data_IF_254960366810
#
_entry.id   IF_254960366810
#
_cell.length_a   1.000
_cell.length_b   1.000
_cell.length_c   1.000
_cell.angle_alpha   90.00
_cell.angle_beta   90.00
_cell.angle_gamma   90.00
#
_symmetry.space_group_name_H-M   'P 1'
#
loop_
_entity.id
_entity.type
_entity.pdbx_description
1 polymer ?
#
# COMPACT_ATOMS: atom_id res chain seq x y z
N UNK A 1 -28.35 -74.93 7.08
CA UNK A 1 -28.49 -73.99 6.10
C UNK A 1 -27.94 -72.31 6.96
N UNK A 2 -27.99 -72.50 8.22
CA UNK A 2 -27.00 -71.38 9.04
C UNK A 2 -25.88 -70.81 8.28
N UNK A 3 -24.76 -71.46 8.13
CA UNK A 3 -23.10 -71.17 7.70
C UNK A 3 -22.89 -70.80 6.31
N UNK A 4 -24.14 -71.17 5.74
CA UNK A 4 -23.75 -70.02 3.99
C UNK A 4 -24.62 -68.46 4.18
N UNK A 5 -25.61 -68.48 5.66
CA UNK A 5 -26.41 -67.32 5.26
C UNK A 5 -24.97 -66.25 6.21
N UNK A 6 -24.44 -66.77 6.59
CA UNK A 6 -23.21 -66.33 8.12
C UNK A 6 -22.29 -66.08 7.42
N UNK A 7 -21.75 -66.84 6.19
CA UNK A 7 -20.72 -66.37 5.08
C UNK A 7 -20.88 -64.98 4.05
N UNK A 8 -22.45 -65.37 3.63
CA UNK A 8 -22.83 -63.62 3.22
C UNK A 8 -23.03 -62.41 3.78
N UNK A 9 -23.47 -62.18 4.76
CA UNK A 9 -23.44 -61.01 6.01
C UNK A 9 -21.96 -60.76 6.03
N UNK A 10 -21.07 -61.69 6.22
CA UNK A 10 -19.67 -61.55 6.18
C UNK A 10 -18.79 -60.78 4.81
N UNK A 11 -19.54 -61.38 3.81
CA UNK A 11 -18.70 -60.86 2.48
C UNK A 11 -19.96 -59.22 2.39
N UNK A 12 -20.85 -58.70 2.84
CA UNK A 12 -21.51 -57.59 3.01
C UNK A 12 -20.79 -56.82 3.47
N UNK A 13 -20.49 -56.73 4.46
CA UNK A 13 -19.46 -55.74 5.52
C UNK A 13 -17.85 -55.83 4.74
N UNK A 14 -17.47 -56.15 4.21
CA UNK A 14 -16.14 -56.41 3.44
C UNK A 14 -16.53 -55.13 2.14
N UNK A 15 -18.02 -54.81 1.76
CA UNK A 15 -17.68 -53.89 0.51
C UNK A 15 -18.06 -52.46 1.15
N UNK A 16 -17.99 -52.06 1.96
CA UNK A 16 -18.53 -50.58 2.37
C UNK A 16 -17.47 -50.53 2.58
N UNK A 17 -16.10 -50.53 3.03
CA UNK A 17 -14.82 -50.30 2.99
C UNK A 17 -14.37 -48.89 1.60
N UNK A 18 -15.02 -49.33 0.51
CA UNK A 18 -14.16 -48.50 -0.35
C UNK A 18 -14.74 -47.01 -1.01
N UNK A 19 -15.70 -46.33 0.42
CA UNK A 19 -15.85 -44.74 0.52
C UNK A 19 -14.69 -44.33 1.52
N UNK A 20 -13.77 -44.34 1.36
CA UNK A 20 -11.90 -43.25 1.70
C UNK A 20 -12.29 -42.40 1.04
N UNK A 21 -13.09 -41.23 2.32
CA UNK A 21 -12.26 -40.04 1.71
C UNK A 21 -11.35 -39.81 1.45
N UNK A 22 -11.86 -39.56 -0.47
CA UNK A 22 -11.29 -38.34 -1.05
C UNK A 22 -10.64 -37.08 -0.41
N UNK A 23 -9.76 -37.03 0.04
CA UNK A 23 -8.78 -35.59 0.62
C UNK A 23 -9.76 -34.42 -0.69
N UNK A 24 -10.69 -33.72 -0.04
CA UNK A 24 -11.09 -32.97 -0.73
C UNK A 24 -9.85 -31.19 -0.88
N UNK A 25 -8.85 -31.73 -2.09
CA UNK A 25 -8.24 -30.50 -2.21
C UNK A 25 -8.95 -29.58 -2.09
N UNK A 26 -8.68 -28.96 -1.53
CA UNK A 26 -8.98 -27.23 -1.32
C UNK A 26 -8.25 -26.80 -2.49
N UNK A 27 -9.04 -26.33 -3.67
CA UNK A 27 -8.33 -26.01 -4.83
C UNK A 27 -8.50 -24.77 -4.29
N UNK A 28 -7.73 -23.69 -4.67
CA UNK A 28 -7.28 -22.19 -4.59
C UNK A 28 -9.03 -21.51 -4.81
N UNK A 29 -9.10 -20.41 -3.95
CA UNK A 29 -10.21 -19.49 -4.46
C UNK A 29 -10.84 -19.59 -5.91
N UNK A 30 -12.21 -20.19 -6.29
CA UNK A 30 -12.08 -19.98 -7.29
C UNK A 30 -12.69 -18.62 -8.23
N UNK A 31 -11.86 -17.82 -8.16
CA UNK A 31 -11.82 -16.39 -8.98
C UNK A 31 -12.35 -16.39 -10.46
N UNK A 32 -13.32 -15.31 -10.54
CA UNK A 32 -13.97 -15.05 -11.89
C UNK A 32 -12.79 -15.36 -13.13
N UNK A 33 -13.16 -15.85 -14.10
CA UNK A 33 -12.46 -15.75 -15.03
C UNK A 33 -11.62 -14.12 -15.88
N UNK A 34 -10.78 -14.45 -16.31
CA UNK A 34 -10.09 -13.23 -16.27
C UNK A 34 -9.43 -13.72 -17.59
N UNK A 35 -9.80 -12.38 -18.21
CA UNK A 35 -9.34 -12.29 -19.92
C UNK A 35 -7.90 -12.47 -19.94
N UNK A 36 -7.64 -12.42 -21.39
CA UNK A 36 -6.23 -12.73 -22.47
C UNK A 36 -5.28 -11.55 -21.98
N UNK A 37 -5.95 -10.20 -22.13
CA UNK A 37 -5.33 -9.14 -21.70
C UNK A 37 -5.06 -8.77 -20.26
N UNK A 38 -5.84 -8.97 -19.61
CA UNK A 38 -5.77 -8.90 -18.05
C UNK A 38 -4.41 -10.02 -17.82
N UNK A 39 -4.52 -11.12 -18.52
CA UNK A 39 -3.29 -12.23 -18.01
C UNK A 39 -1.54 -11.68 -18.40
N UNK A 40 -1.93 -10.93 -19.77
CA UNK A 40 -0.59 -10.37 -19.86
C UNK A 40 -0.42 -9.49 -19.26
N UNK A 41 -1.61 -8.50 -19.10
CA UNK A 41 -0.72 -7.25 -18.52
C UNK A 41 -0.36 -7.40 -16.94
N UNK A 42 -1.20 -8.52 -16.58
CA UNK A 42 -0.33 -9.39 -14.99
C UNK A 42 0.76 -9.53 -14.99
N UNK A 43 1.32 -10.41 -15.97
CA UNK A 43 2.60 -11.10 -16.41
C UNK A 43 3.70 -9.80 -16.39
N UNK A 44 3.03 -8.73 -17.53
CA UNK A 44 4.01 -7.18 -17.17
C UNK A 44 3.97 -6.73 -16.35
N UNK A 45 2.90 -6.14 -15.67
CA UNK A 45 3.67 -5.91 -14.34
C UNK A 45 4.00 -6.50 -13.12
N UNK A 46 4.10 -7.59 -13.17
CA UNK A 46 5.05 -8.40 -12.14
C UNK A 46 6.43 -8.61 -12.59
N UNK A 47 6.83 -8.72 -14.03
CA UNK A 47 7.73 -8.38 -14.26
C UNK A 47 8.57 -6.99 -14.12
N UNK A 48 7.63 -6.12 -14.39
CA UNK A 48 8.17 -4.67 -14.05
C UNK A 48 8.13 -4.25 -12.81
N UNK A 49 7.35 -5.09 -11.79
CA UNK A 49 7.61 -4.78 -10.13
C UNK A 49 8.93 -5.37 -9.61
N UNK A 50 9.11 -6.76 -10.16
CA UNK A 50 10.11 -7.04 -9.91
C UNK A 50 11.70 -6.53 -10.06
N UNK A 51 11.83 -6.08 -11.44
CA UNK A 51 12.70 -5.12 -11.80
C UNK A 51 13.08 -3.88 -11.36
N UNK A 52 11.67 -3.16 -10.52
CA UNK A 52 11.76 -2.28 -9.77
C UNK A 52 12.04 -2.16 -8.49
N UNK A 53 12.00 -3.64 -7.74
CA UNK A 53 12.40 -3.63 -6.26
C UNK A 53 13.65 -4.15 -6.30
N UNK A 54 14.09 -5.24 -7.90
CA UNK A 54 15.83 -4.96 -7.68
C UNK A 54 16.33 -3.30 -7.46
N UNK A 55 16.06 -2.87 -8.38
CA UNK A 55 16.57 -1.17 -8.45
C UNK A 55 16.14 -0.59 -7.48
N UNK A 56 15.30 -0.42 -6.60
CA UNK A 56 15.41 -0.19 -5.10
C UNK A 56 16.15 -0.55 -3.98
N UNK A 57 16.24 -2.18 -4.29
CA UNK A 57 17.83 -2.41 -3.36
C UNK A 57 19.02 -2.07 -3.95
N UNK A 58 19.21 -2.20 -4.90
CA UNK A 58 20.69 -1.90 -5.39
C UNK A 58 20.68 -0.65 -5.10
N UNK A 59 19.57 0.55 -5.15
CA UNK A 59 19.81 2.17 -4.84
C UNK A 59 20.11 2.30 -3.18
N UNK A 60 19.57 1.49 -2.29
CA UNK A 60 19.51 1.15 -1.09
C UNK A 60 20.66 1.04 -0.36
N UNK A 61 21.62 -0.07 -1.19
CA UNK A 61 22.87 -0.42 -0.92
C UNK A 61 23.82 0.48 -1.56
N UNK A 62 24.12 1.33 -2.58
CA UNK A 62 25.15 2.37 -3.16
C UNK A 62 24.85 3.33 -1.84
N UNK A 63 23.49 4.07 -1.60
CA UNK A 63 23.19 5.18 -1.31
C UNK A 63 22.20 4.93 -0.32
N UNK A 64 23.10 4.99 0.95
CA UNK A 64 22.18 4.65 2.34
C UNK A 64 20.94 5.49 2.35
N UNK A 65 20.04 5.33 3.16
CA UNK A 65 18.76 6.20 3.00
C UNK A 65 19.23 7.07 4.35
N UNK A 66 19.59 8.31 4.21
CA UNK A 66 19.83 9.54 5.26
C UNK A 66 18.72 10.30 5.40
N UNK A 67 17.60 10.29 5.14
CA UNK A 67 16.87 10.79 5.47
C UNK A 67 15.46 10.11 5.99
N UNK A 68 15.23 10.30 7.51
CA UNK A 68 13.47 9.71 7.61
C UNK A 68 13.44 11.35 8.39
N UNK A 69 11.72 11.39 7.58
CA UNK A 69 11.27 12.42 7.73
C UNK A 69 9.85 12.07 9.20
N UNK A 70 10.61 11.43 9.95
CA UNK A 70 9.54 10.75 11.14
C UNK A 70 10.16 12.42 12.47
N UNK A 71 11.10 12.75 12.43
CA UNK A 71 11.72 14.12 13.05
C UNK A 71 11.24 15.72 12.41
N UNK A 72 10.67 15.68 11.13
CA UNK A 72 10.27 16.53 10.66
C UNK A 72 8.61 16.75 10.14
N UNK A 73 8.11 15.27 10.48
CA UNK A 73 6.62 15.12 10.42
C UNK A 73 6.54 14.04 11.58
N UNK A 74 6.46 14.72 12.61
CA UNK A 74 6.44 13.92 14.44
C UNK A 74 4.88 13.44 13.98
N UNK A 75 4.19 11.87 15.25
CA UNK A 75 3.39 12.05 15.49
C UNK A 75 2.52 12.98 16.15
N UNK A 76 1.22 13.64 16.19
CA UNK A 76 0.93 14.50 17.48
C UNK A 76 -0.31 14.05 16.96
N UNK A 77 -1.39 14.42 17.71
CA UNK A 77 -2.74 13.86 18.23
C UNK A 77 -3.59 14.30 17.42
N UNK A 78 -3.51 15.56 16.76
CA UNK A 78 -4.48 15.88 15.95
C UNK A 78 -4.03 15.06 14.48
N UNK A 79 -3.11 14.76 14.93
CA UNK A 79 -2.50 13.97 13.30
C UNK A 79 -2.98 12.61 12.89
N UNK A 80 -3.22 11.82 14.13
CA UNK A 80 -3.74 10.93 14.40
C UNK A 80 -4.97 10.13 13.74
N UNK A 81 -5.70 10.99 13.81
CA UNK A 81 -6.81 10.78 12.53
C UNK A 81 -6.64 10.32 10.87
N UNK A 82 -7.86 8.93 10.66
CA UNK A 82 -7.13 8.76 10.25
C UNK A 82 -8.10 8.85 8.57
N UNK A 83 -7.39 8.91 7.96
CA UNK A 83 -8.13 9.01 6.68
C UNK A 83 -8.14 7.85 5.43
N UNK A 84 -8.31 7.85 4.06
CA UNK A 84 -8.35 7.06 2.83
C UNK A 84 -7.88 8.18 1.66
N UNK A 85 -7.47 8.38 1.00
CA UNK A 85 -6.98 9.34 -0.26
C UNK A 85 -6.90 8.41 -1.58
N UNK A 86 -7.38 8.64 -2.65
CA UNK A 86 -7.34 8.74 -3.74
C UNK A 86 -7.02 10.18 -4.35
N UNK A 87 -5.84 10.39 -4.69
CA UNK A 87 -5.52 11.78 -5.18
C UNK A 87 -4.53 11.41 -6.36
N UNK A 88 -4.55 12.68 -7.48
CA UNK A 88 -3.45 12.77 -8.49
C UNK A 88 -3.52 14.37 -8.70
N UNK A 89 -2.51 14.90 -8.33
CA UNK A 89 -2.55 16.31 -8.72
C UNK A 89 -1.43 17.10 -7.46
N UNK A 90 -1.05 18.46 -8.16
CA UNK A 90 -0.30 19.13 -7.24
C UNK A 90 -0.22 18.93 -5.62
N UNK A 91 0.85 19.12 -4.99
CA UNK A 91 0.93 18.64 -3.97
C UNK A 91 0.60 19.81 -2.64
N UNK A 92 0.49 20.58 -2.99
CA UNK A 92 0.26 21.94 -2.22
C UNK A 92 -1.66 21.84 -1.88
N UNK A 93 -2.07 21.45 -2.85
CA UNK A 93 -3.77 21.23 -2.44
C UNK A 93 -3.79 20.15 -1.41
N UNK A 94 -3.57 18.88 -1.48
CA UNK A 94 -3.77 17.50 -1.36
C UNK A 94 -2.84 18.07 0.56
N UNK A 95 -2.07 18.61 0.80
CA UNK A 95 -1.14 19.21 1.77
C UNK A 95 -2.18 19.99 2.57
N UNK A 96 -2.64 20.74 2.20
CA UNK A 96 -3.71 22.29 2.13
C UNK A 96 -4.94 21.02 2.88
N UNK A 97 -6.00 20.34 2.52
CA UNK A 97 -6.46 19.61 2.66
C UNK A 97 -6.55 19.01 3.73
N UNK A 98 -5.19 18.00 4.03
CA UNK A 98 -4.93 17.55 5.02
C UNK A 98 -4.70 18.31 6.51
N UNK A 99 -4.05 19.42 6.39
CA UNK A 99 -3.74 20.15 7.26
C UNK A 99 -5.39 20.97 7.95
N UNK A 100 -6.12 21.22 7.17
CA UNK A 100 -7.07 21.66 6.97
C UNK A 100 -8.14 20.22 7.84
N UNK A 101 -8.03 19.07 7.66
CA UNK A 101 -8.30 18.34 8.44
C UNK A 101 -8.05 17.90 9.88
N UNK A 102 -6.48 18.02 10.22
CA UNK A 102 -6.17 18.05 11.46
C UNK A 102 -6.24 19.27 12.34
N UNK A 103 -7.18 20.40 11.92
CA UNK A 103 -6.77 21.88 11.89
C UNK A 103 -5.69 22.60 12.24
N UNK A 104 -4.60 22.34 11.79
CA UNK A 104 -3.60 23.18 11.48
C UNK A 104 -3.50 23.76 10.41
N UNK A 105 -2.60 24.64 10.84
CA UNK A 105 -2.73 26.05 9.80
C UNK A 105 -1.75 25.71 8.34
N UNK A 106 -2.33 25.69 7.29
CA UNK A 106 -0.79 25.13 5.90
C UNK A 106 -0.43 26.59 6.08
N UNK A 107 0.67 26.59 5.79
CA UNK A 107 1.86 27.77 4.94
C UNK A 107 2.84 27.34 4.06
N UNK A 108 2.96 28.10 3.44
CA UNK A 108 4.10 28.01 1.47
C UNK A 108 5.14 28.34 1.92
N UNK A 109 6.33 28.02 2.04
CA UNK A 109 7.71 28.93 1.79
C UNK A 109 8.22 28.19 0.55
N UNK A 110 8.94 29.48 0.12
CA UNK A 110 9.90 29.69 -1.09
C UNK A 110 8.27 29.91 -2.45
N UNK A 111 8.87 30.16 -3.60
CA UNK A 111 8.56 30.03 -4.84
C UNK A 111 8.06 29.09 -5.30
N UNK A 112 6.35 28.58 -5.42
CA UNK A 112 5.85 28.05 -6.57
C UNK A 112 6.79 27.38 -7.72
N UNK A 113 7.44 26.20 -8.01
CA UNK A 113 7.90 26.19 -9.55
C UNK A 113 6.59 26.46 -10.86
N UNK A 114 7.54 26.80 -11.84
CA UNK A 114 6.47 26.59 -13.26
C UNK A 114 5.68 25.23 -13.27
N UNK A 115 6.61 24.42 -13.44
CA UNK A 115 5.82 23.03 -13.54
C UNK A 115 5.89 22.60 -12.12
N UNK A 116 4.71 22.22 -11.82
CA UNK A 116 3.68 22.14 -10.44
C UNK A 116 4.33 20.47 -9.59
N UNK A 117 4.92 19.71 -8.73
CA UNK A 117 5.33 19.70 -8.21
C UNK A 117 3.54 18.19 -7.95
N UNK A 118 3.73 17.47 -8.72
CA UNK A 118 2.65 16.49 -8.85
C UNK A 118 3.08 15.01 -7.98
N UNK A 119 2.03 14.64 -7.60
CA UNK A 119 1.99 13.45 -6.88
C UNK A 119 0.52 12.38 -6.88
N UNK A 120 1.19 11.30 -6.30
CA UNK A 120 -0.33 10.75 -6.55
C UNK A 120 -0.17 9.37 -5.42
N UNK A 121 -0.88 9.60 -4.80
CA UNK A 121 -1.64 8.97 -3.64
C UNK A 121 -3.08 7.58 -3.79
N UNK A 122 -2.27 6.98 -3.36
CA UNK A 122 -3.43 5.50 -3.34
C UNK A 122 -3.57 5.02 -1.57
N UNK A 123 -4.31 5.40 -0.68
CA UNK A 123 -3.93 4.78 0.42
C UNK A 123 -5.48 4.78 1.18
N UNK A 124 -5.36 3.27 1.77
CA UNK A 124 -6.80 3.24 2.71
C UNK A 124 -6.38 3.27 4.08
N UNK A 125 -7.53 4.14 5.00
CA UNK A 125 -7.15 3.72 6.58
C UNK A 125 -5.76 4.36 7.13
N UNK A 126 -5.25 5.49 6.65
CA UNK A 126 -3.67 5.97 7.23
C UNK A 126 -3.90 7.09 8.00
N UNK A 127 -2.82 6.93 8.91
CA UNK A 127 -3.00 8.11 9.71
C UNK A 127 -2.20 9.63 8.69
N UNK A 128 -3.05 10.53 9.41
CA UNK A 128 -2.75 12.03 8.39
C UNK A 128 -1.16 12.10 8.28
N UNK A 129 -0.62 11.43 9.74
CA UNK A 129 0.73 11.98 9.98
C UNK A 129 1.89 10.71 8.57
N UNK A 130 1.41 9.81 8.50
CA UNK A 130 1.80 8.77 7.29
C UNK A 130 1.33 9.71 6.19
N UNK A 131 0.34 10.15 6.35
CA UNK A 131 -0.18 10.31 4.54
C UNK A 131 0.52 11.45 4.07
N UNK A 132 1.17 12.42 5.11
CA UNK A 132 2.09 13.25 4.93
C UNK A 132 3.74 13.04 4.65
N UNK A 133 4.15 12.08 5.53
CA UNK A 133 5.58 11.14 4.92
C UNK A 133 5.26 11.19 3.92
N UNK A 134 4.48 10.44 3.33
CA UNK A 134 4.64 9.72 1.92
C UNK A 134 4.60 10.72 0.83
N UNK A 135 3.90 12.15 1.27
CA UNK A 135 3.53 12.95 0.19
C UNK A 135 4.96 13.89 0.36
N UNK A 136 5.52 13.75 1.34
CA UNK A 136 7.48 14.45 1.41
C UNK A 136 8.44 13.45 0.87
N UNK A 137 7.99 12.19 0.78
CA UNK A 137 8.82 11.28 0.12
C UNK A 137 8.43 11.39 -1.66
N UNK A 138 7.53 11.54 -2.07
CA UNK A 138 7.19 11.48 -3.20
C UNK A 138 7.20 12.80 -3.79
N UNK A 139 7.51 14.28 -3.18
CA UNK A 139 7.83 15.39 -3.22
C UNK A 139 9.47 15.28 -3.72
N UNK A 140 10.25 13.92 -2.99
CA UNK A 140 11.72 14.41 -3.12
C UNK A 140 12.60 15.21 -3.23
N UNK A 141 13.24 15.95 -3.78
CA UNK A 141 14.14 17.35 -3.67
C UNK A 141 13.12 18.50 -4.32
N UNK A 142 12.01 18.00 -4.52
CA UNK A 142 11.50 19.31 -5.48
C UNK A 142 10.17 19.87 -3.87
N UNK A 143 10.20 19.50 -2.89
CA UNK A 143 9.83 20.12 -1.99
C UNK A 143 9.69 19.08 -0.64
N UNK A 144 9.84 20.03 0.36
CA UNK A 144 9.69 19.10 1.85
C UNK A 144 8.35 19.32 3.02
N UNK A 145 7.92 18.53 3.56
CA UNK A 145 6.90 18.84 4.27
C UNK A 145 7.38 18.68 5.99
N UNK A 146 7.19 20.08 7.05
CA UNK A 146 7.57 20.02 8.11
C UNK A 146 6.34 20.78 8.48
N UNK A 147 6.14 19.72 10.08
CA UNK A 147 4.96 19.48 10.82
C UNK A 147 5.36 20.38 11.98
N UNK A 148 4.51 21.70 13.03
CA UNK A 148 5.22 22.29 13.78
C UNK A 148 3.70 22.35 14.97
N UNK A 149 3.74 20.77 15.96
CA UNK A 149 2.81 19.93 16.52
C UNK A 149 2.51 21.45 17.53
N UNK A 150 3.10 22.13 18.37
CA UNK A 150 3.18 22.81 18.82
C UNK A 150 2.58 24.05 18.69
N UNK A 151 2.57 24.91 17.43
CA UNK A 151 1.88 25.46 16.78
C UNK A 151 0.49 25.61 15.84
N UNK A 152 0.60 23.99 15.89
CA UNK A 152 -0.62 23.76 14.82
C UNK A 152 0.33 24.38 13.35
N UNK A 153 1.15 24.13 13.23
CA UNK A 153 1.59 24.41 11.31
C UNK A 153 1.73 23.42 10.66
N UNK A 154 1.71 22.83 9.63
CA UNK A 154 2.15 22.31 8.39
C UNK A 154 2.57 23.46 7.49
N UNK A 155 3.93 23.39 7.49
CA UNK A 155 4.62 23.99 6.25
C UNK A 155 4.92 23.53 5.14
N UNK A 156 4.61 24.17 4.09
CA UNK A 156 5.17 23.05 2.42
C UNK A 156 6.41 23.96 1.88
N UNK A 157 7.66 23.87 1.72
CA UNK A 157 8.75 24.30 1.52
C UNK A 157 9.45 23.97 0.11
N UNK A 158 9.05 24.54 -0.90
CA UNK A 158 9.36 24.46 -2.24
C UNK A 158 11.16 24.37 -2.74
N UNK A 159 11.66 23.83 -2.84
CA UNK A 159 13.26 23.37 -3.07
C UNK A 159 13.81 24.20 -3.86
N UNK A 160 15.07 24.95 -3.83
CA UNK A 160 15.67 26.09 -4.40
C UNK A 160 16.10 25.47 -5.73
N UNK A 161 15.98 24.95 -7.19
CA UNK A 161 16.13 24.29 -7.94
C UNK A 161 17.07 25.04 -9.12
N UNK A 162 16.98 26.03 -8.82
CA UNK A 162 17.27 27.13 -9.66
C UNK A 162 18.27 28.46 -8.83
N UNK A 163 19.74 28.06 -8.78
CA UNK A 163 20.62 29.05 -8.38
C UNK A 163 21.35 29.24 -9.26
#
# INVERSE_FOLDING_TARGET
MNNKLLMLFIASVLLVGCKTTGTLFKKPPVNNPSDDATIKLAEAAVSVSDSMHEMARVEKVIIPPHKDNTLTIPNAYNLQARASVDWSGPIEELTARISKSAHYRFRVLGKAPSIPVLISINIKDQSLAEILRDIDYQAGKKADIHVYPNSQVVELRYGKIYS
#
